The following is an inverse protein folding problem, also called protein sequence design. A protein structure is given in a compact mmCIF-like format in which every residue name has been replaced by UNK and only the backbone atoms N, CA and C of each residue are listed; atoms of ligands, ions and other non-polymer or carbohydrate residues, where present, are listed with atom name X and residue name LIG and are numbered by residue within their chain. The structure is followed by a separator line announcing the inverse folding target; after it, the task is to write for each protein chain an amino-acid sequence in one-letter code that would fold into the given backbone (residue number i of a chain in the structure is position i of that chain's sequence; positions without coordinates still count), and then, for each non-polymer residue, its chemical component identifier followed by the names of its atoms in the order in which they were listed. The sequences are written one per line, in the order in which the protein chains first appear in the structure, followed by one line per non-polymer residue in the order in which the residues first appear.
data_IF_123468924531
#
_entry.id   IF_123468924531
#
_cell.length_a   1.000
_cell.length_b   1.000
_cell.length_c   1.000
_cell.angle_alpha   90.00
_cell.angle_beta   90.00
_cell.angle_gamma   90.00
#
_symmetry.space_group_name_H-M   'P 1'
#
loop_
_entity.id
_entity.type
_entity.pdbx_description
1 polymer ?
#
# COMPACT_ATOMS: atom_id res chain seq x y z
N UNK A 1 -23.16 -31.04 -11.60
CA UNK A 1 -22.86 -29.34 -11.77
C UNK A 1 -21.90 -29.02 -11.02
N UNK A 2 -20.89 -28.81 -11.01
CA UNK A 2 -19.88 -28.26 -9.59
C UNK A 2 -20.34 -26.94 -9.24
N UNK A 3 -20.69 -26.53 -8.53
CA UNK A 3 -20.93 -24.81 -8.14
C UNK A 3 -19.65 -24.75 -7.45
N UNK A 4 -18.75 -23.29 -7.95
CA UNK A 4 -18.31 -22.95 -8.28
C UNK A 4 -18.00 -21.85 -6.76
N UNK A 5 -18.25 -22.14 -5.61
CA UNK A 5 -18.50 -20.72 -4.61
C UNK A 5 -17.33 -20.21 -4.26
N UNK A 6 -17.05 -19.15 -4.69
CA UNK A 6 -15.84 -17.72 -4.29
C UNK A 6 -16.30 -17.19 -2.96
N UNK A 7 -14.90 -17.47 -2.14
CA UNK A 7 -15.26 -17.12 -1.13
C UNK A 7 -14.56 -15.75 -1.07
N UNK A 8 -15.28 -14.49 -0.76
CA UNK A 8 -14.82 -13.17 -0.58
C UNK A 8 -16.03 -12.51 -0.09
N UNK A 9 -15.61 -11.65 1.18
CA UNK A 9 -15.95 -10.71 1.95
C UNK A 9 -16.55 -9.71 1.21
N UNK A 10 -18.15 -9.62 1.00
CA UNK A 10 -18.97 -7.95 0.50
C UNK A 10 -19.43 -7.39 1.36
N UNK A 11 -18.77 -6.06 1.24
CA UNK A 11 -19.11 -4.91 1.84
C UNK A 11 -19.17 -3.68 0.87
N UNK A 12 -20.37 -3.43 1.11
CA UNK A 12 -20.86 -2.03 0.32
C UNK A 12 -21.08 -0.71 0.93
N UNK A 13 -20.35 0.19 0.65
CA UNK A 13 -20.91 2.04 0.91
C UNK A 13 -21.25 2.68 -0.72
N UNK A 14 -22.47 3.39 -0.44
CA UNK A 14 -22.97 3.41 -1.50
C UNK A 14 -22.12 5.33 -1.69
N UNK A 15 -21.24 5.43 -2.89
CA UNK A 15 -21.39 6.74 -3.65
C UNK A 15 -20.10 6.55 -4.18
N UNK A 16 -19.61 5.64 -4.76
CA UNK A 16 -18.61 5.68 -6.28
C UNK A 16 -18.39 3.81 -6.35
N UNK A 17 -18.57 3.42 -7.71
CA UNK A 17 -18.61 1.84 -8.13
C UNK A 17 -17.17 2.26 -8.22
N UNK A 18 -16.00 1.24 -6.74
CA UNK A 18 -15.45 0.75 -7.66
C UNK A 18 -15.34 -1.01 -5.97
N UNK A 19 -15.59 -1.87 -6.83
CA UNK A 19 -15.49 -3.17 -6.41
C UNK A 19 -14.05 -4.04 -6.58
N UNK A 20 -12.50 -3.60 -5.62
CA UNK A 20 -11.45 -4.36 -5.99
C UNK A 20 -11.61 -5.76 -5.29
N UNK A 21 -11.63 -6.84 -6.66
CA UNK A 21 -11.75 -8.10 -6.28
C UNK A 21 -10.29 -8.36 -6.10
N UNK A 22 -9.75 -9.04 -5.20
CA UNK A 22 -8.44 -9.02 -4.43
C UNK A 22 -8.33 -10.50 -4.81
N UNK A 23 -8.02 -11.21 -5.99
CA UNK A 23 -7.69 -12.74 -6.14
C UNK A 23 -5.72 -13.02 -5.32
N UNK A 24 -6.02 -13.89 -5.23
CA UNK A 24 -4.80 -14.96 -4.56
C UNK A 24 -3.90 -15.07 -5.93
N UNK A 25 -4.50 -15.57 -7.09
CA UNK A 25 -3.77 -15.45 -8.15
C UNK A 25 -2.52 -14.10 -8.64
N UNK A 26 -1.75 -14.11 -8.90
CA UNK A 26 -0.95 -13.48 -9.47
C UNK A 26 0.07 -12.93 -8.11
N UNK A 27 -0.03 -12.83 -6.91
CA UNK A 27 0.76 -12.66 -6.10
C UNK A 27 2.42 -13.16 -6.84
N UNK A 28 3.28 -12.02 -6.70
CA UNK A 28 4.73 -12.43 -7.54
C UNK A 28 5.73 -12.23 -5.94
N UNK A 29 6.69 -13.04 -6.46
CA UNK A 29 8.07 -12.85 -5.27
C UNK A 29 8.42 -11.73 -4.88
N UNK A 30 9.00 -10.87 -3.77
CA UNK A 30 9.66 -10.11 -3.86
C UNK A 30 10.59 -9.28 -4.59
N UNK A 31 10.42 -8.21 -4.65
CA UNK A 31 11.53 -7.42 -5.66
C UNK A 31 12.62 -6.50 -5.05
N UNK A 32 12.04 -6.68 -3.73
CA UNK A 32 12.52 -5.94 -2.99
C UNK A 32 13.40 -6.28 -2.41
N UNK A 33 15.29 -5.28 -2.40
CA UNK A 33 16.48 -5.77 -1.85
C UNK A 33 16.44 -5.02 -0.33
N UNK A 34 16.91 -5.89 0.51
CA UNK A 34 17.22 -5.85 1.83
C UNK A 34 18.67 -5.11 2.12
N UNK A 35 18.53 -4.06 2.72
CA UNK A 35 19.94 -3.48 3.12
C UNK A 35 20.80 -4.27 3.79
N UNK A 36 21.69 -3.77 4.99
CA UNK A 36 22.92 -4.53 5.36
C UNK A 36 22.25 -5.02 6.65
N UNK A 37 20.85 -4.44 7.20
CA UNK A 37 20.13 -4.97 8.43
C UNK A 37 19.15 -5.74 8.50
N UNK A 38 18.88 -6.13 7.16
CA UNK A 38 17.97 -6.83 6.33
C UNK A 38 16.55 -6.03 6.18
N UNK A 39 16.41 -4.63 6.24
CA UNK A 39 15.65 -3.75 5.90
C UNK A 39 15.45 -3.25 4.51
N UNK A 40 13.94 -3.42 4.35
CA UNK A 40 13.55 -2.63 3.10
C UNK A 40 13.74 -1.10 3.46
N UNK A 41 13.98 -0.80 2.42
CA UNK A 41 14.63 0.95 2.48
C UNK A 41 13.33 1.74 1.07
N UNK A 42 12.62 2.45 1.90
CA UNK A 42 11.54 3.18 1.16
C UNK A 42 12.11 4.33 1.49
N UNK A 43 11.08 4.84 -0.08
CA UNK A 43 11.05 6.94 0.02
C UNK A 43 9.90 7.10 -0.13
N UNK A 44 9.11 8.19 0.06
CA UNK A 44 8.02 8.84 -0.18
C UNK A 44 7.76 8.66 -1.81
N UNK A 45 6.60 8.81 -2.69
CA UNK A 45 6.00 9.20 -3.75
C UNK A 45 5.84 10.51 -3.70
N UNK A 46 5.31 10.66 -5.27
CA UNK A 46 4.46 12.08 -5.77
C UNK A 46 3.66 11.61 -6.76
N UNK A 47 2.58 10.95 -6.36
CA UNK A 47 1.42 10.99 -6.55
C UNK A 47 0.39 11.98 -6.72
N UNK A 48 -0.50 11.75 -8.10
CA UNK A 48 -1.30 12.56 -8.44
C UNK A 48 -0.90 14.12 -9.18
N UNK A 49 0.26 14.21 -9.38
CA UNK A 49 1.03 15.31 -10.50
C UNK A 49 0.37 14.76 -12.01
N UNK A 50 -0.26 13.73 -12.27
CA UNK A 50 0.08 13.30 -13.64
C UNK A 50 -1.04 12.03 -13.43
N UNK A 51 -2.01 11.31 -14.40
CA UNK A 51 -2.53 10.41 -14.82
C UNK A 51 -1.73 9.27 -15.30
N UNK A 52 -1.48 8.94 -14.07
CA UNK A 52 -0.04 7.65 -14.20
C UNK A 52 -1.04 6.07 -13.56
N UNK A 53 -0.12 5.20 -14.16
CA UNK A 53 -0.83 3.83 -13.53
C UNK A 53 0.57 3.24 -13.46
N UNK A 54 0.52 2.94 -11.75
CA UNK A 54 2.23 2.35 -11.02
C UNK A 54 1.50 0.89 -10.79
N UNK A 55 2.72 -0.16 -11.10
CA UNK A 55 2.22 -1.25 -10.97
C UNK A 55 3.55 -2.12 -10.38
N UNK A 56 4.89 -1.21 -9.84
CA UNK A 56 5.98 -1.30 -9.13
C UNK A 56 5.76 -2.22 -7.97
N UNK A 57 6.15 -2.84 -7.25
CA UNK A 57 5.66 -3.34 -5.70
C UNK A 57 6.41 -2.31 -4.98
N UNK A 58 7.20 -1.19 -5.58
CA UNK A 58 8.27 -0.46 -4.84
C UNK A 58 7.11 1.05 -4.91
N UNK A 59 6.43 1.24 -6.03
CA UNK A 59 6.05 2.36 -6.36
C UNK A 59 4.40 1.80 -5.23
N UNK A 60 4.30 0.87 -5.46
CA UNK A 60 2.60 0.76 -4.49
C UNK A 60 3.37 1.01 -3.03
N UNK A 61 4.38 0.00 -2.61
CA UNK A 61 4.68 0.87 -0.71
C UNK A 61 4.63 1.79 -0.48
N UNK A 62 5.25 2.21 -1.53
CA UNK A 62 5.68 4.05 -1.33
C UNK A 62 4.41 4.58 -1.53
N UNK A 63 3.56 4.51 -1.90
CA UNK A 63 2.22 4.96 -1.64
C UNK A 63 1.30 4.94 -0.80
N UNK A 64 1.64 3.95 0.27
CA UNK A 64 1.21 3.54 1.64
C UNK A 64 2.04 4.59 2.32
N UNK A 65 3.44 4.31 2.18
CA UNK A 65 4.33 5.16 3.20
C UNK A 65 3.73 6.71 3.04
N UNK A 66 3.40 7.25 1.88
CA UNK A 66 3.28 8.40 1.38
C UNK A 66 1.89 8.72 2.60
N UNK A 67 1.18 7.72 2.19
CA UNK A 67 -0.35 8.17 2.88
C UNK A 67 -0.33 8.18 4.27
N UNK A 68 0.50 7.29 4.97
CA UNK A 68 0.97 7.55 6.33
C UNK A 68 1.52 8.61 6.89
N UNK A 69 2.43 9.26 5.56
CA UNK A 69 3.49 10.59 6.00
C UNK A 69 2.00 11.54 6.82
N UNK A 70 1.01 11.74 5.71
CA UNK A 70 -0.21 12.81 6.09
C UNK A 70 -0.91 12.79 6.94
N UNK A 71 -1.21 11.57 7.40
CA UNK A 71 -1.75 10.62 8.72
C UNK A 71 -1.52 11.29 10.02
N UNK A 72 0.17 10.97 10.11
CA UNK A 72 1.11 11.57 10.95
C UNK A 72 1.08 13.24 11.42
N UNK A 73 0.33 13.71 10.14
CA UNK A 73 0.81 15.27 10.38
C UNK A 73 2.20 16.15 9.71
N UNK A 74 2.60 14.93 8.94
CA UNK A 74 3.66 15.54 7.80
C UNK A 74 5.12 15.41 9.01
N UNK A 75 5.25 14.11 10.04
CA UNK A 75 6.54 13.76 10.68
C UNK A 75 6.61 12.46 10.36
N UNK A 76 7.88 12.14 9.89
CA UNK A 76 8.14 10.74 9.79
C UNK A 76 8.69 10.08 10.74
N UNK A 77 8.66 10.52 12.13
CA UNK A 77 8.87 9.99 13.02
C UNK A 77 7.36 9.65 13.92
N UNK A 78 6.65 10.39 13.74
CA UNK A 78 5.34 9.86 13.98
C UNK A 78 4.33 8.39 13.09
N UNK A 79 4.96 8.48 11.95
CA UNK A 79 4.77 7.15 11.29
C UNK A 79 5.24 5.89 11.95
N UNK A 80 6.23 6.22 12.59
CA UNK A 80 6.62 4.48 13.15
C UNK A 80 5.87 4.11 14.53
N UNK A 81 5.10 5.15 15.06
CA UNK A 81 4.08 5.30 16.16
C UNK A 81 2.85 5.11 16.09
N UNK A 82 2.35 5.15 14.29
CA UNK A 82 0.94 4.59 14.14
C UNK A 82 1.18 2.91 13.80
N UNK A 83 -0.55 2.52 14.04
CA UNK A 83 -0.15 1.16 14.38
C UNK A 83 -0.52 0.77 12.62
N UNK A 84 -1.14 1.50 11.97
CA UNK A 84 -0.81 1.10 10.56
C UNK A 84 0.10 0.66 9.87
N UNK A 85 0.61 1.65 10.40
CA UNK A 85 2.82 1.79 9.83
C UNK A 85 3.04 0.17 10.31
N UNK A 86 2.98 -0.29 11.52
CA UNK A 86 3.16 -1.35 12.05
C UNK A 86 2.13 -2.81 11.47
N UNK A 87 1.08 -2.79 10.92
CA UNK A 87 0.62 -3.88 10.51
C UNK A 87 0.83 -4.12 9.23
N UNK A 88 1.60 -2.84 8.33
CA UNK A 88 1.79 -2.64 7.30
C UNK A 88 3.47 -3.28 7.45
N UNK A 89 4.15 -2.82 8.03
CA UNK A 89 5.37 -3.65 8.08
C UNK A 89 5.20 -5.18 8.86
N UNK A 90 4.57 -5.60 9.19
CA UNK A 90 4.28 -6.77 9.62
C UNK A 90 3.59 -7.74 8.46
N UNK A 91 2.75 -7.30 7.94
CA UNK A 91 2.97 -7.84 6.90
C UNK A 91 3.90 -8.05 5.73
N UNK A 92 4.56 -6.86 5.27
CA UNK A 92 5.28 -6.79 4.43
C UNK A 92 6.58 -7.83 4.59
N UNK A 93 6.97 -7.97 5.75
CA UNK A 93 7.97 -8.54 6.55
C UNK A 93 8.31 -10.19 6.55
N UNK A 94 7.08 -10.12 7.03
CA UNK A 94 6.38 -11.56 6.76
C UNK A 94 6.20 -12.52 5.51
N UNK A 95 5.88 -11.47 4.35
CA UNK A 95 5.93 -12.14 2.89
C UNK A 95 7.57 -11.93 2.23
N UNK A 96 8.13 -10.96 2.88
CA UNK A 96 9.65 -10.61 2.15
C UNK A 96 10.93 -11.40 2.61
N UNK A 97 10.27 -11.61 3.75
CA UNK A 97 11.65 -11.96 5.00
C UNK A 97 12.34 -10.93 5.90
N UNK A 98 12.34 -10.19 5.25
CA UNK A 98 12.74 -8.20 5.95
C UNK A 98 12.53 -8.27 7.24
N UNK A 99 13.47 -7.76 8.11
CA UNK A 99 13.44 -7.22 9.74
C UNK A 99 12.43 -6.11 9.93
N UNK A 100 12.20 -5.45 8.61
CA UNK A 100 11.93 -3.84 8.77
C UNK A 100 12.00 -3.22 7.79
N UNK A 101 11.16 -1.85 7.49
CA UNK A 101 11.09 -0.95 7.00
C UNK A 101 11.52 0.06 7.54
N UNK A 102 12.70 0.55 6.92
CA UNK A 102 12.98 1.92 6.76
C UNK A 102 12.53 2.79 5.60
N UNK A 103 12.04 4.09 6.51
CA UNK A 103 11.64 4.92 5.58
C UNK A 103 13.10 6.20 5.41
N UNK A 104 13.71 6.59 4.16
CA UNK A 104 14.86 7.40 3.99
C UNK A 104 14.32 8.83 4.08
N UNK A 105 13.31 9.32 3.54
CA UNK A 105 13.03 10.76 3.76
C UNK A 105 13.80 11.76 2.74
N UNK A 106 14.53 11.09 1.71
CA UNK A 106 15.19 12.16 1.10
C UNK A 106 14.14 12.45 -0.41
N UNK A 107 13.16 12.18 -0.83
CA UNK A 107 12.04 12.32 -1.58
C UNK A 107 11.08 13.43 -0.81
N UNK A 108 10.47 14.33 -1.46
CA UNK A 108 9.34 15.39 -1.02
C UNK A 108 7.89 14.52 -1.07
N UNK A 109 7.23 13.92 -0.11
CA UNK A 109 5.80 12.96 0.08
C UNK A 109 5.11 14.30 -0.97
N UNK A 110 4.07 13.44 -1.76
CA UNK A 110 2.97 14.68 -2.34
C UNK A 110 1.51 13.44 -3.24
N UNK A 111 0.63 13.44 -2.51
CA UNK A 111 -0.81 13.06 -2.78
C UNK A 111 -1.79 14.32 -3.13
N UNK A 112 -1.97 14.02 -4.69
CA UNK A 112 -3.23 14.99 -4.80
C UNK A 112 -4.27 15.13 -3.79
N UNK A 113 -4.44 16.15 -3.17
CA UNK A 113 -5.29 17.13 -2.11
C UNK A 113 -6.67 16.19 -1.77
N UNK A 114 -7.10 15.45 -3.23
CA UNK A 114 -8.04 14.95 -3.19
C UNK A 114 -8.23 13.52 -2.57
N UNK A 115 -7.36 12.58 -3.19
CA UNK A 115 -6.41 11.49 -2.75
C UNK A 115 -6.28 11.32 -1.20
N UNK A 116 -5.53 12.57 -0.39
CA UNK A 116 -4.88 12.27 0.93
C UNK A 116 -6.56 11.92 1.56
N UNK A 117 -5.33 10.78 2.38
CA UNK A 117 -6.51 10.19 3.18
C UNK A 117 -6.79 11.07 4.72
N UNK A 118 -7.57 11.31 5.29
CA UNK A 118 -8.51 11.94 6.15
C UNK A 118 -8.94 10.98 7.25
N UNK A 119 -8.23 10.38 7.82
CA UNK A 119 -8.24 9.48 9.12
C UNK A 119 -7.74 8.12 8.99
N UNK A 120 -7.74 7.80 7.93
CA UNK A 120 -7.21 6.27 7.65
C UNK A 120 -6.85 6.17 6.02
N UNK A 121 -6.22 4.93 5.85
CA UNK A 121 -6.05 4.97 4.19
C UNK A 121 -6.97 4.08 3.50
N UNK A 122 -7.69 4.83 3.02
CA UNK A 122 -9.35 4.07 2.82
C UNK A 122 -9.19 3.19 1.15
N UNK A 123 -7.87 2.79 0.86
CA UNK A 123 -7.44 2.20 -0.43
C UNK A 123 -7.46 0.86 -0.28
N UNK A 124 -6.79 0.40 1.21
CA UNK A 124 -6.51 -0.60 1.32
C UNK A 124 -6.63 -1.02 2.99
N UNK A 125 -7.16 -2.32 3.33
CA UNK A 125 -8.07 -2.74 4.25
C UNK A 125 -6.61 -2.90 5.16
N UNK A 126 -5.75 -2.42 6.33
CA UNK A 126 -4.65 -2.77 6.41
C UNK A 126 -4.54 -3.73 7.72
N UNK A 127 -5.95 -3.61 8.37
CA UNK A 127 -5.33 -4.81 8.96
C UNK A 127 -5.90 -6.08 8.90
N UNK A 128 -6.25 -6.28 7.10
CA UNK A 128 -5.98 -7.62 6.43
C UNK A 128 -4.61 -7.62 5.88
N UNK A 129 -3.61 -8.38 6.45
CA UNK A 129 -2.45 -9.17 6.02
C UNK A 129 -2.91 -9.31 4.36
N UNK A 130 -3.44 -10.18 3.96
CA UNK A 130 -3.72 -10.20 2.76
C UNK A 130 -4.12 -9.06 1.72
N UNK A 131 -4.77 -8.06 2.21
CA UNK A 131 -5.02 -6.83 1.42
C UNK A 131 -3.94 -6.30 1.00
N UNK A 132 -2.69 -6.12 2.15
CA UNK A 132 -1.69 -5.05 2.44
C UNK A 132 -0.86 -6.16 1.10
N UNK A 133 -0.60 -7.13 1.13
CA UNK A 133 0.23 -8.36 0.36
C UNK A 133 -0.36 -8.36 -1.03
N UNK A 134 -1.37 -8.57 -1.44
CA UNK A 134 -2.11 -8.18 -2.72
C UNK A 134 -2.00 -7.14 -3.36
N UNK A 135 -2.14 -6.08 -2.66
CA UNK A 135 -1.60 -4.53 -2.47
C UNK A 135 -0.59 -4.32 -3.32
N UNK A 136 0.69 -4.76 -2.82
CA UNK A 136 2.11 -4.74 -2.81
C UNK A 136 2.54 -5.86 -3.86
N UNK A 137 2.31 -6.81 -4.06
CA UNK A 137 3.17 -8.03 -4.63
C UNK A 137 2.32 -8.59 -5.73
N UNK A 138 0.63 -8.03 -5.49
CA UNK A 138 -0.07 -9.05 -7.27
C UNK A 138 0.17 -7.92 -8.18
N UNK A 139 0.64 -8.58 -9.32
CA UNK A 139 0.65 -7.73 -10.44
C UNK A 139 -0.31 -7.35 -11.38
N UNK A 140 -1.49 -8.26 -10.69
CA UNK A 140 -2.99 -7.27 -11.56
C UNK A 140 -3.07 -6.42 -10.44
N UNK A 141 -2.80 -5.89 -9.32
CA UNK A 141 -2.94 -4.80 -9.10
C UNK A 141 -2.22 -3.64 -9.00
N UNK A 142 -2.90 -2.55 -9.83
CA UNK A 142 -2.40 -1.00 -9.93
C UNK A 142 -2.79 -0.17 -9.38
N UNK A 143 -2.08 0.92 -8.88
CA UNK A 143 -2.07 2.14 -8.34
C UNK A 143 -2.60 3.53 -9.05
N UNK A 144 -3.52 3.59 -9.59
CA UNK A 144 -4.05 4.64 -9.83
C UNK A 144 -4.17 6.10 -9.86
N UNK A 145 -3.14 6.94 -10.49
CA UNK A 145 -3.49 8.61 -9.82
C UNK A 145 -4.40 8.80 -11.00
N UNK A 146 -5.68 9.53 -11.19
CA UNK A 146 -6.20 10.77 -12.00
C UNK A 146 -5.73 12.29 -11.25
N UNK A 147 -5.85 13.20 -12.17
CA UNK A 147 -5.58 14.39 -11.89
C UNK A 147 -6.99 15.50 -12.75
N UNK A 148 -8.22 15.71 -12.16
CA UNK A 148 -8.91 16.13 -12.30
C UNK A 148 -8.83 18.20 -12.72
#
# INVERSE_FOLDING_TARGET
MKRKIRKGVFETNSSSVHSLVISNEGKEPSEFKLNKDGEIEIDFGQFGKDKRIYTSQYDKLSYLITCLYYLSGYDISDIYDKWEFREIQDAICKYTGATGIKILGEQEPEIDHQSRPCGNIEIVNVYDEDAVINFVFNKYVSLKTDCD
#
